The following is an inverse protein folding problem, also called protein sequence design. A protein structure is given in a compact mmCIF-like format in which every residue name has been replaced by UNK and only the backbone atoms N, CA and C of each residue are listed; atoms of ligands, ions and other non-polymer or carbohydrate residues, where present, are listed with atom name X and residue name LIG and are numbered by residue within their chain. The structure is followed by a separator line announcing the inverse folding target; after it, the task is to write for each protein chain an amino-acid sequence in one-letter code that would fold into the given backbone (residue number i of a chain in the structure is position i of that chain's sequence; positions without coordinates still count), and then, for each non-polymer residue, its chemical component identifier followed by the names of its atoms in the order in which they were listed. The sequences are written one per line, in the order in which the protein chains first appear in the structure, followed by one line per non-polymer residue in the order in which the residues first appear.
data_IF_085827318156
#
_entry.id   IF_085827318156
#
_cell.length_a   1.000
_cell.length_b   1.000
_cell.length_c   1.000
_cell.angle_alpha   90.00
_cell.angle_beta   90.00
_cell.angle_gamma   90.00
#
_symmetry.space_group_name_H-M   'P 1'
#
loop_
_entity.id
_entity.type
_entity.pdbx_description
1 polymer ?
#
# COMPACT_ATOMS: atom_id res chain seq x y z
N UNK A 1 6.28 0.62 -5.24
CA UNK A 1 4.71 0.98 -4.83
C UNK A 1 4.10 2.14 -5.15
N UNK A 2 4.65 3.22 -4.60
CA UNK A 2 3.60 4.19 -5.53
C UNK A 2 3.79 4.70 -6.76
N UNK A 3 4.98 4.63 -7.37
CA UNK A 3 5.11 4.89 -8.92
C UNK A 3 3.78 3.86 -9.67
N UNK A 4 3.70 2.38 -9.05
CA UNK A 4 2.87 1.56 -10.18
C UNK A 4 1.66 1.93 -10.00
N UNK A 5 0.92 2.41 -8.41
CA UNK A 5 -0.12 3.22 -8.13
C UNK A 5 -0.49 4.32 -8.26
N UNK A 6 0.12 5.42 -8.80
CA UNK A 6 -0.30 6.40 -8.28
C UNK A 6 0.68 7.65 -9.11
N UNK A 7 1.73 6.34 -9.40
CA UNK A 7 3.14 7.75 -10.33
C UNK A 7 3.83 8.68 -9.16
N UNK A 8 3.69 8.08 -7.50
CA UNK A 8 3.63 8.87 -6.17
C UNK A 8 3.03 10.26 -6.40
N UNK A 9 1.94 10.32 -6.75
CA UNK A 9 1.01 11.52 -6.67
C UNK A 9 0.59 11.31 -5.10
N UNK A 10 0.77 12.18 -4.26
CA UNK A 10 0.47 12.54 -2.85
C UNK A 10 -1.02 13.19 -2.47
N UNK A 11 -1.60 13.42 -3.71
CA UNK A 11 -2.52 14.50 -3.31
C UNK A 11 -3.74 13.57 -2.80
N UNK A 12 -4.84 14.39 -2.43
CA UNK A 12 -5.97 13.63 -1.90
C UNK A 12 -7.05 13.18 -2.65
N UNK A 13 -6.50 12.73 -3.83
CA UNK A 13 -7.45 12.05 -4.78
C UNK A 13 -7.68 10.35 -4.68
N UNK A 14 -9.26 10.50 -4.17
CA UNK A 14 -9.57 9.15 -4.30
C UNK A 14 -10.32 8.54 -5.44
N UNK A 15 -9.85 7.76 -5.93
CA UNK A 15 -10.01 6.82 -7.12
C UNK A 15 -10.62 5.50 -6.52
N UNK A 16 -12.13 5.32 -7.15
CA UNK A 16 -12.75 4.22 -6.75
C UNK A 16 -12.93 3.79 -5.36
N UNK A 17 -12.56 4.34 -4.33
CA UNK A 17 -12.57 4.24 -2.95
C UNK A 17 -11.05 4.00 -2.37
N UNK A 18 -10.19 3.64 -3.19
CA UNK A 18 -8.83 3.89 -2.87
C UNK A 18 -7.98 5.68 -3.38
N UNK A 19 -7.12 5.87 -1.95
CA UNK A 19 -6.90 6.80 -1.72
C UNK A 19 -5.28 7.66 -1.43
N UNK A 20 -5.06 8.82 -2.29
CA UNK A 20 -3.71 9.23 -2.33
C UNK A 20 -2.75 7.96 -2.56
N UNK A 21 -0.93 8.21 -1.91
CA UNK A 21 -0.12 8.01 -2.68
C UNK A 21 0.19 6.64 -3.01
N UNK A 22 -0.16 5.35 -1.77
CA UNK A 22 -0.72 4.42 -2.37
C UNK A 22 -1.53 3.84 -2.25
N UNK A 23 -2.35 4.36 -3.00
CA UNK A 23 -3.93 4.48 -3.45
C UNK A 23 -4.70 3.18 -2.08
N UNK A 24 -4.68 3.67 -0.81
CA UNK A 24 -5.05 2.95 -0.20
C UNK A 24 -6.37 2.89 0.43
N UNK A 25 -6.97 1.58 0.77
CA UNK A 25 -8.64 1.79 1.08
C UNK A 25 -8.76 1.81 2.22
N UNK A 26 -9.92 2.15 2.61
CA UNK A 26 -10.76 2.34 3.63
C UNK A 26 -10.03 1.50 4.97
N UNK A 27 -10.63 0.19 4.71
CA UNK A 27 -10.22 -1.38 5.27
C UNK A 27 -9.04 -1.58 5.47
N UNK A 28 -7.78 -1.21 4.72
CA UNK A 28 -6.18 -1.74 5.08
C UNK A 28 -6.07 -0.42 5.89
N UNK A 29 -6.40 0.75 5.97
CA UNK A 29 -5.97 1.42 6.79
C UNK A 29 -6.76 2.09 8.33
N UNK A 30 -8.20 0.93 8.41
CA UNK A 30 -8.34 0.40 9.66
C UNK A 30 -8.06 -1.00 10.15
N UNK A 31 -7.50 -1.87 9.45
CA UNK A 31 -6.64 -2.84 9.62
C UNK A 31 -5.21 -2.91 10.30
N UNK A 32 -4.83 -1.61 10.00
CA UNK A 32 -3.11 -0.94 10.41
C UNK A 32 -3.55 0.29 11.20
N UNK A 33 -4.63 -0.25 12.40
CA UNK A 33 -4.72 0.39 13.67
C UNK A 33 -4.81 2.32 13.18
N UNK A 34 -5.53 2.42 12.12
CA UNK A 34 -6.26 3.90 12.02
C UNK A 34 -4.64 5.06 12.11
N UNK A 35 -3.92 4.51 11.66
CA UNK A 35 -2.50 5.72 11.85
C UNK A 35 -3.31 7.11 11.35
N UNK A 36 -2.77 8.03 11.96
CA UNK A 36 -3.18 9.53 11.70
C UNK A 36 -1.87 10.51 11.67
N UNK A 37 -1.91 11.93 10.80
CA UNK A 37 -1.10 12.64 10.88
C UNK A 37 -1.28 13.66 12.20
N UNK A 38 -0.20 13.83 12.56
CA UNK A 38 0.18 14.55 13.94
C UNK A 38 -0.99 15.85 14.02
N UNK A 39 -1.54 15.84 15.04
CA UNK A 39 -3.21 16.67 15.25
C UNK A 39 -4.48 15.70 14.98
N UNK A 40 -4.42 14.49 13.90
CA UNK A 40 -5.65 14.28 13.51
C UNK A 40 -6.25 12.94 14.30
N UNK A 41 -7.69 12.77 14.79
CA UNK A 41 -8.16 12.29 15.27
C UNK A 41 -8.65 10.81 14.53
N UNK A 42 -7.98 9.40 15.05
CA UNK A 42 -8.42 8.46 14.22
C UNK A 42 -9.94 8.64 14.20
N UNK A 43 -10.98 9.13 15.05
CA UNK A 43 -12.30 8.82 14.82
C UNK A 43 -13.03 10.24 13.82
N UNK A 44 -11.53 10.74 13.10
CA UNK A 44 -12.70 11.93 12.23
C UNK A 44 -12.83 10.98 10.94
N UNK A 45 -14.06 11.57 10.26
CA UNK A 45 -14.52 11.16 8.98
C UNK A 45 -13.06 11.31 7.99
N UNK A 46 -12.05 12.17 7.99
CA UNK A 46 -11.23 13.24 7.20
C UNK A 46 -9.49 12.45 7.49
N UNK A 47 -9.16 11.48 8.34
CA UNK A 47 -8.16 11.35 8.90
C UNK A 47 -7.70 10.00 7.83
N UNK A 48 -8.45 8.68 7.04
CA UNK A 48 -8.14 8.20 6.46
C UNK A 48 -7.38 9.09 5.22
N UNK A 49 -8.31 10.34 4.68
CA UNK A 49 -7.91 10.44 3.57
C UNK A 49 -6.70 11.90 3.92
N UNK A 50 -6.42 12.29 5.01
CA UNK A 50 -5.18 12.87 5.22
C UNK A 50 -3.52 12.08 5.83
N UNK A 51 -4.38 10.32 6.20
CA UNK A 51 -3.22 9.68 6.15
C UNK A 51 -2.93 8.98 5.24
N UNK A 52 -3.49 8.81 3.98
CA UNK A 52 -3.27 8.80 2.60
C UNK A 52 -2.60 9.42 1.54
N UNK A 53 -2.59 10.48 1.83
CA UNK A 53 -2.08 11.52 0.98
C UNK A 53 -1.07 11.95 1.18
N UNK A 54 -0.48 11.76 3.19
CA UNK A 54 1.07 12.10 4.11
C UNK A 54 1.61 10.97 3.50
N UNK A 55 3.27 11.31 2.64
CA UNK A 55 3.71 9.61 2.46
C UNK A 55 3.92 9.04 3.55
N UNK A 56 4.50 9.99 5.28
CA UNK A 56 4.74 8.84 5.99
C UNK A 56 3.82 8.39 6.80
N UNK A 57 2.48 8.94 6.98
CA UNK A 57 1.40 8.04 7.43
C UNK A 57 0.72 7.18 6.41
N UNK A 58 1.01 7.21 4.91
CA UNK A 58 0.41 6.29 4.22
C UNK A 58 1.60 5.00 3.95
N UNK A 59 2.61 5.26 4.38
CA UNK A 59 4.23 4.33 4.66
C UNK A 59 3.76 3.67 5.79
N UNK A 60 3.53 3.86 6.22
CA UNK A 60 2.88 3.48 8.09
C UNK A 60 1.83 2.36 8.23
N UNK A 61 0.85 2.94 7.61
CA UNK A 61 -0.38 2.56 7.53
C UNK A 61 -0.11 0.88 6.17
N UNK A 62 1.01 1.23 5.50
CA UNK A 62 1.37 -0.14 4.50
C UNK A 62 2.15 -1.08 5.49
N UNK A 63 3.45 -0.93 6.07
CA UNK A 63 3.77 -1.75 7.42
C UNK A 63 3.14 -2.34 8.27
N UNK A 64 2.27 -1.26 8.94
CA UNK A 64 1.25 -1.83 10.01
C UNK A 64 0.55 -3.31 9.18
N UNK A 65 -0.38 -3.00 7.90
CA UNK A 65 -0.95 -3.89 7.34
C UNK A 65 0.11 -4.89 7.04
N UNK A 66 1.01 -4.89 6.44
CA UNK A 66 2.37 -5.87 6.28
C UNK A 66 2.72 -6.50 7.12
N UNK A 67 2.90 -6.07 8.56
CA UNK A 67 2.96 -6.54 9.79
C UNK A 67 1.93 -7.63 10.22
N UNK A 68 0.68 -6.84 9.61
CA UNK A 68 -0.51 -7.96 10.17
C UNK A 68 -0.75 -9.11 8.97
N UNK A 69 -0.53 -9.05 7.96
CA UNK A 69 -0.49 -10.14 7.33
C UNK A 69 0.29 -10.16 5.70
N UNK A 70 1.53 -10.34 6.26
CA UNK A 70 2.64 -10.70 5.56
C UNK A 70 2.70 -12.21 5.83
N UNK A 71 3.00 -12.68 4.42
CA UNK A 71 3.35 -14.17 4.02
C UNK A 71 3.46 -14.52 2.97
N UNK A 72 4.20 -15.14 2.69
CA UNK A 72 4.60 -15.78 1.44
C UNK A 72 3.69 -16.07 0.80
N UNK A 73 3.26 -15.39 -0.42
CA UNK A 73 2.38 -14.68 -1.80
C UNK A 73 2.81 -15.67 -2.96
N UNK A 74 4.43 -15.84 -3.07
CA UNK A 74 4.81 -16.47 -4.55
C UNK A 74 5.55 -18.14 -4.09
N UNK A 75 5.53 -18.35 -2.66
CA UNK A 75 6.25 -19.42 -2.58
C UNK A 75 7.72 -19.54 -3.03
N UNK A 76 8.30 -18.54 -2.66
CA UNK A 76 9.68 -18.77 -2.56
C UNK A 76 10.36 -18.64 -1.21
N UNK A 77 10.25 -18.97 -0.24
CA UNK A 77 10.26 -19.08 1.01
C UNK A 77 10.81 -18.03 1.16
N UNK A 78 10.95 -16.89 0.95
CA UNK A 78 10.96 -15.47 1.59
C UNK A 78 9.41 -14.44 1.61
N UNK A 79 9.76 -13.36 2.50
CA UNK A 79 8.79 -12.79 2.57
C UNK A 79 8.84 -11.21 2.57
N UNK A 80 9.08 -10.76 0.68
CA UNK A 80 10.00 -9.52 0.54
C UNK A 80 8.62 -8.74 -0.34
N UNK A 81 9.35 -7.98 -0.77
CA UNK A 81 8.75 -6.83 -1.60
C UNK A 81 7.76 -7.26 -2.50
N UNK A 82 7.94 -8.43 -3.30
CA UNK A 82 6.97 -8.99 -3.84
C UNK A 82 5.59 -9.46 -3.54
N UNK A 83 5.77 -10.51 -2.26
CA UNK A 83 4.69 -10.59 -1.33
C UNK A 83 3.92 -9.22 -0.93
N UNK A 84 4.77 -8.09 -0.35
CA UNK A 84 4.06 -7.11 0.21
C UNK A 84 3.02 -6.40 -1.02
N UNK A 85 3.82 -6.14 -2.50
CA UNK A 85 2.78 -6.07 -3.50
C UNK A 85 1.70 -6.82 -3.71
N UNK A 86 2.06 -7.62 -3.69
CA UNK A 86 1.13 -8.68 -3.93
C UNK A 86 -0.67 -8.72 -3.19
N UNK A 87 -0.24 -8.70 -1.64
CA UNK A 87 -0.78 -8.46 -0.21
C UNK A 87 -1.54 -6.95 -1.01
N UNK A 88 -0.55 -5.71 -0.94
CA UNK A 88 -1.53 -4.64 -0.92
C UNK A 88 -2.43 -4.42 -1.95
N UNK A 89 -1.79 -5.14 -3.29
CA UNK A 89 -3.39 -4.96 -4.60
C UNK A 89 -4.44 -6.10 -4.70
N UNK A 90 -3.85 -7.10 -4.57
CA UNK A 90 -4.71 -8.37 -4.56
C UNK A 90 -5.16 -8.78 -3.20
N UNK A 91 -5.05 -8.07 -1.72
CA UNK A 91 -5.43 -8.56 -0.55
C UNK A 91 -4.94 -9.70 0.20
N UNK A 92 -4.97 -10.13 1.23
CA UNK A 92 -4.27 -11.01 1.71
C UNK A 92 -4.32 -12.27 1.62
N UNK A 93 -5.88 -12.32 1.66
CA UNK A 93 -6.54 -13.91 1.31
C UNK A 93 -6.16 -13.70 -0.61
N UNK A 94 -6.00 -13.46 -0.85
CA UNK A 94 -5.81 -13.41 -2.42
C UNK A 94 -4.55 -13.00 -2.92
N UNK A 95 -3.55 -12.58 -2.14
CA UNK A 95 -2.25 -12.86 -3.28
C UNK A 95 -1.54 -13.65 -3.72
N UNK A 96 -2.07 -14.97 -3.65
CA UNK A 96 -1.66 -16.04 -4.48
C UNK A 96 -1.68 -15.25 -6.25
N UNK A 97 -3.11 -15.08 -6.33
CA UNK A 97 -3.81 -14.73 -7.53
C UNK A 97 -2.80 -13.55 -8.75
N UNK A 98 -2.88 -13.42 -9.82
CA UNK A 98 -1.80 -12.80 -10.98
C UNK A 98 -2.71 -11.58 -10.58
N UNK A 99 -1.43 -10.82 -10.06
CA UNK A 99 -1.61 -8.92 -10.31
C UNK A 99 -2.02 -8.35 -11.76
N UNK A 100 -2.55 -7.57 -12.31
CA UNK A 100 -2.63 -6.84 -13.44
C UNK A 100 -1.00 -6.61 -13.94
N UNK A 101 -0.99 -6.55 -15.25
CA UNK A 101 0.36 -6.77 -16.18
C UNK A 101 0.60 -5.20 -16.10
N UNK A 102 -0.14 -4.23 -15.91
CA UNK A 102 0.45 -3.05 -15.98
C UNK A 102 0.77 -2.36 -14.36
N UNK A 103 0.46 -3.14 -12.96
CA UNK A 103 0.44 -2.37 -11.80
C UNK A 103 2.38 -3.50 -11.52
N UNK A 104 1.88 -5.00 -12.35
CA UNK A 104 3.75 -5.90 -11.83
C UNK A 104 4.47 -5.21 -12.58
N UNK A 105 4.43 -5.10 -14.17
CA UNK A 105 5.36 -4.33 -14.68
C UNK A 105 6.31 -2.86 -14.47
N UNK A 106 5.35 -2.15 -13.59
CA UNK A 106 5.75 -1.06 -13.25
C UNK A 106 6.54 -1.18 -12.06
N UNK A 107 5.74 -2.01 -11.31
CA UNK A 107 6.65 -2.30 -9.56
C UNK A 107 7.90 -2.94 -10.02
N UNK A 108 7.92 -4.01 -10.86
CA UNK A 108 9.08 -4.58 -10.96
C UNK A 108 10.59 -3.94 -11.80
N UNK A 109 10.22 -3.17 -12.75
CA UNK A 109 11.44 -1.77 -12.61
C UNK A 109 11.72 -1.28 -12.02
N UNK A 110 10.62 -0.66 -11.22
CA UNK A 110 11.02 0.17 -9.78
C UNK A 110 12.04 -0.57 -8.89
N UNK A 111 11.61 -1.83 -8.39
CA UNK A 111 12.20 -2.98 -7.58
C UNK A 111 14.33 -2.92 -8.00
N UNK A 112 13.64 -3.73 -9.26
CA UNK A 112 15.02 -3.67 -9.94
C UNK A 112 16.14 -2.55 -10.29
N UNK A 113 15.54 -1.14 -10.34
CA UNK A 113 16.44 -0.06 -9.93
C UNK A 113 16.59 0.14 -8.43
N UNK A 114 16.02 -0.16 -7.50
CA UNK A 114 16.19 0.55 -6.05
C UNK A 114 17.51 -0.87 -5.12
N UNK A 115 17.41 -1.64 -6.08
CA UNK A 115 18.35 -2.91 -5.45
C UNK A 115 19.77 -2.52 -6.30
N UNK A 116 20.13 -1.64 -7.35
CA UNK A 116 21.01 -1.71 -7.71
C UNK A 116 21.90 0.26 -7.19
N UNK A 117 21.47 0.60 -6.13
CA UNK A 117 21.60 1.80 -5.75
C UNK A 117 22.18 1.55 -4.58
#
# INVERSE_FOLDING_TARGET
MCEALSGCNATSICVNGACGIFRLTWDQWVDSGRPTVAGDSPLSDTSFTNCASDPYCAADTLQNYMFKYGQDCNEDEQEDCYDYAAIHYMGPFNCKADMPYNFENIFRICIETAQRQ
#
